data_IF_372112389376
#
_entry.id   IF_372112389376
#
_cell.length_a   1.000
_cell.length_b   1.000
_cell.length_c   1.000
_cell.angle_alpha   90.00
_cell.angle_beta   90.00
_cell.angle_gamma   90.00
#
_symmetry.space_group_name_H-M   'P 1'
#
loop_
_entity.id
_entity.type
_entity.pdbx_description
1 polymer ?
#
# COMPACT_ATOMS: atom_id res chain seq x y z
N UNK A 1 21.19 1.94 6.26
CA UNK A 1 19.97 2.68 5.53
C UNK A 1 19.63 1.78 4.93
N UNK A 2 18.00 1.66 5.22
CA UNK A 2 17.03 0.73 4.55
C UNK A 2 16.23 1.71 3.62
N UNK A 3 16.10 1.29 2.29
CA UNK A 3 14.72 1.61 1.46
C UNK A 3 13.84 0.99 1.02
N UNK A 4 13.19 1.30 -0.19
CA UNK A 4 12.37 0.29 -0.82
C UNK A 4 12.97 -0.24 -2.30
N UNK A 5 12.64 -1.01 -2.54
CA UNK A 5 13.46 -2.01 -4.03
C UNK A 5 11.73 -2.49 -4.48
N UNK A 6 12.16 -1.93 -6.05
CA UNK A 6 11.21 -2.73 -7.04
C UNK A 6 11.66 -4.36 -6.89
N UNK A 7 10.51 -4.59 -7.10
CA UNK A 7 10.46 -6.53 -7.61
C UNK A 7 9.95 -6.68 -8.93
N UNK A 8 10.35 -7.27 -9.99
CA UNK A 8 9.85 -6.99 -11.16
C UNK A 8 9.43 -8.83 -11.14
N UNK A 9 8.03 -8.37 -12.05
CA UNK A 9 7.38 -9.79 -12.26
C UNK A 9 6.35 -10.67 -10.85
N UNK A 10 7.09 -9.79 -9.68
CA UNK A 10 6.23 -9.92 -8.63
C UNK A 10 4.89 -9.91 -8.28
N UNK A 11 3.81 -10.34 -8.07
CA UNK A 11 2.64 -10.27 -7.57
C UNK A 11 1.27 -10.70 -8.72
N UNK A 12 0.23 -9.87 -9.39
CA UNK A 12 -0.23 -10.05 -10.04
C UNK A 12 -0.45 -8.99 -11.56
N UNK A 13 0.26 -8.09 -11.57
CA UNK A 13 0.02 -7.09 -12.33
C UNK A 13 1.32 -6.54 -12.66
N UNK A 14 1.94 -6.85 -12.39
CA UNK A 14 3.48 -6.87 -13.07
C UNK A 14 5.23 -6.36 -12.56
N UNK A 15 4.64 -5.68 -11.84
CA UNK A 15 5.73 -5.40 -10.05
C UNK A 15 5.12 -5.08 -9.02
N UNK A 16 6.26 -5.03 -8.02
CA UNK A 16 6.29 -4.48 -6.33
C UNK A 16 7.31 -4.14 -6.11
N UNK A 17 6.90 -3.19 -5.08
CA UNK A 17 7.55 -2.84 -3.92
C UNK A 17 8.03 -3.38 -2.29
N UNK A 18 8.82 -3.76 -2.19
CA UNK A 18 9.26 -4.17 -0.69
C UNK A 18 10.80 -3.26 -0.04
N UNK A 19 10.55 -3.54 1.32
CA UNK A 19 11.50 -2.73 1.90
C UNK A 19 13.31 -3.90 1.76
N UNK A 20 14.18 -2.83 1.95
CA UNK A 20 15.26 -3.94 2.10
C UNK A 20 15.99 -3.15 2.95
N UNK A 21 17.12 -3.99 3.63
CA UNK A 21 17.10 -5.11 3.64
C UNK A 21 16.08 -5.77 4.72
N UNK A 22 15.61 -6.81 4.36
CA UNK A 22 14.31 -7.82 5.01
C UNK A 22 14.40 -8.09 6.64
N UNK A 23 15.67 -8.00 6.45
CA UNK A 23 16.16 -7.45 8.02
C UNK A 23 16.01 -6.65 8.64
N UNK A 24 15.71 -5.44 7.91
CA UNK A 24 15.56 -4.40 9.09
C UNK A 24 14.81 -4.47 10.28
N UNK A 25 14.85 -3.44 11.47
CA UNK A 25 14.22 -3.37 12.31
C UNK A 25 12.80 -2.83 11.99
N UNK A 26 11.62 -2.98 12.84
CA UNK A 26 10.12 -2.43 12.98
C UNK A 26 10.67 -0.69 12.81
N UNK A 27 10.16 -0.08 12.13
CA UNK A 27 9.73 1.37 12.35
C UNK A 27 8.62 2.01 12.51
N UNK A 28 9.09 3.03 13.03
CA UNK A 28 7.65 4.15 13.25
C UNK A 28 7.50 5.01 12.14
N UNK A 29 6.47 5.19 10.95
CA UNK A 29 5.99 5.51 10.41
C UNK A 29 5.85 7.29 10.44
N UNK A 30 6.50 8.26 9.23
CA UNK A 30 6.45 9.69 9.67
C UNK A 30 7.99 9.81 9.97
N UNK A 31 7.75 11.25 9.23
CA UNK A 31 9.30 12.36 9.87
C UNK A 31 10.03 12.29 8.33
N UNK A 32 11.12 12.96 8.10
CA UNK A 32 11.75 12.87 6.96
C UNK A 32 12.60 11.46 6.61
N UNK A 33 12.97 11.15 7.74
CA UNK A 33 14.30 9.46 7.71
C UNK A 33 13.39 8.52 7.82
N UNK A 34 12.00 7.89 7.97
CA UNK A 34 11.57 7.23 7.03
C UNK A 34 10.95 6.64 5.72
N UNK A 35 11.34 5.68 5.86
CA UNK A 35 11.51 4.95 3.86
C UNK A 35 10.45 4.89 3.49
N UNK A 36 10.17 5.84 2.30
CA UNK A 36 8.47 5.66 1.64
C UNK A 36 8.88 5.73 0.45
N UNK A 37 8.02 4.63 -0.49
CA UNK A 37 7.90 5.47 -2.21
C UNK A 37 6.82 6.51 -1.94
N UNK A 38 6.79 7.67 -2.81
CA UNK A 38 6.02 8.45 -3.30
C UNK A 38 5.19 9.08 -4.42
N UNK A 39 4.31 8.65 -4.67
CA UNK A 39 2.97 9.04 -5.60
C UNK A 39 2.35 10.11 -5.90
N UNK A 40 2.96 11.18 -6.73
CA UNK A 40 2.31 12.41 -7.13
C UNK A 40 0.76 11.72 -8.09
N UNK A 41 -0.12 12.11 -7.58
CA UNK A 41 -1.82 11.51 -8.07
C UNK A 41 -2.66 13.46 -8.16
N UNK A 42 -2.82 13.57 -9.20
CA UNK A 42 -3.95 14.41 -9.34
C UNK A 42 -5.61 14.09 -8.89
N UNK A 43 -6.11 14.62 -8.06
CA UNK A 43 -7.61 14.28 -7.69
C UNK A 43 -8.60 15.43 -7.97
N UNK A 44 -9.25 15.25 -8.84
CA UNK A 44 -10.43 15.99 -9.55
C UNK A 44 -11.51 16.44 -8.82
N UNK A 45 -11.19 16.19 -7.35
CA UNK A 45 -12.75 16.56 -6.44
C UNK A 45 -11.91 16.72 -4.76
N UNK A 46 -12.48 17.55 -4.08
CA UNK A 46 -12.16 17.04 -2.70
C UNK A 46 -13.09 16.31 -2.12
N UNK A 47 -13.41 15.85 -0.88
CA UNK A 47 -14.20 14.61 -0.10
C UNK A 47 -13.29 13.77 0.16
N UNK A 48 -13.88 12.90 1.02
CA UNK A 48 -13.28 11.60 1.51
C UNK A 48 -13.17 10.21 -0.13
N UNK A 49 -11.67 9.91 0.06
CA UNK A 49 -11.49 8.89 -0.99
C UNK A 49 -10.86 7.59 0.18
N UNK A 50 -11.44 6.35 -0.76
CA UNK A 50 -10.94 4.89 -0.31
C UNK A 50 -9.31 4.73 -0.87
N UNK A 51 -8.49 4.54 -0.20
CA UNK A 51 -7.33 4.09 -0.36
C UNK A 51 -6.51 2.43 -0.42
N UNK A 52 -7.49 1.60 -1.17
CA UNK A 52 -7.21 0.09 -1.53
C UNK A 52 -5.47 -0.18 -1.83
N UNK A 53 -4.82 -0.79 -0.39
CA UNK A 53 -3.27 -1.41 -1.20
C UNK A 53 -3.64 -3.16 -1.13
N UNK A 54 -3.06 -3.61 -2.47
CA UNK A 54 -3.01 -4.62 -2.90
C UNK A 54 -1.50 -5.23 -2.28
N UNK A 55 -1.66 -6.16 -1.62
CA UNK A 55 -0.37 -6.34 -0.89
C UNK A 55 0.13 -7.92 -1.32
N UNK A 56 0.95 -8.11 -1.20
CA UNK A 56 1.35 -10.04 -1.23
C UNK A 56 0.87 -10.82 -0.16
N UNK A 57 0.63 -11.93 -0.39
CA UNK A 57 -0.02 -12.43 0.81
C UNK A 57 0.95 -13.15 1.82
N UNK A 58 1.88 -12.19 2.43
CA UNK A 58 2.66 -12.89 3.12
C UNK A 58 1.95 -12.93 4.47
N UNK A 59 2.33 -14.03 5.33
CA UNK A 59 2.70 -14.79 6.57
C UNK A 59 3.66 -13.74 7.34
N UNK A 60 3.18 -13.56 8.54
CA UNK A 60 4.23 -13.10 9.89
C UNK A 60 5.37 -13.71 10.07
N UNK A 61 6.60 -12.98 9.59
CA UNK A 61 7.79 -14.08 9.59
C UNK A 61 8.67 -13.80 10.72
N UNK A 62 8.72 -12.42 11.37
CA UNK A 62 8.93 -11.97 12.15
C UNK A 62 8.35 -12.69 13.07
N UNK A 63 8.97 -12.38 15.09
CA UNK A 63 8.79 -12.03 15.96
C UNK A 63 7.92 -10.75 16.76
N UNK A 64 7.81 -10.00 15.57
CA UNK A 64 7.68 -8.58 15.86
C UNK A 64 5.77 -8.68 16.26
N UNK A 65 5.24 -9.76 15.67
CA UNK A 65 3.59 -9.95 15.85
C UNK A 65 3.13 -9.11 15.18
N UNK A 66 2.55 -9.54 13.58
CA UNK A 66 1.32 -8.77 12.74
C UNK A 66 2.32 -8.22 11.28
N UNK A 67 1.48 -8.20 10.40
CA UNK A 67 2.61 -7.43 9.53
C UNK A 67 2.23 -6.03 8.61
N UNK A 68 2.57 -4.83 9.16
CA UNK A 68 1.93 -3.87 9.01
C UNK A 68 2.76 -2.55 8.14
N UNK A 69 1.74 -1.80 7.41
CA UNK A 69 2.34 -0.77 6.72
C UNK A 69 2.00 0.86 6.93
N UNK A 70 1.95 1.92 6.51
CA UNK A 70 1.45 2.76 6.88
C UNK A 70 1.17 3.83 5.44
N UNK A 71 -0.27 4.38 5.55
CA UNK A 71 -0.53 5.21 4.48
C UNK A 71 -0.66 6.76 5.16
N UNK A 72 -0.56 8.03 4.11
CA UNK A 72 -0.98 9.18 4.30
C UNK A 72 -1.22 9.67 2.57
N UNK A 73 -1.82 10.73 3.21
CA UNK A 73 -1.62 12.27 2.16
C UNK A 73 -0.88 13.38 2.27
N UNK A 74 0.12 13.67 1.48
CA UNK A 74 0.59 14.82 2.01
C UNK A 74 1.21 14.83 3.16
N UNK A 75 0.67 16.07 3.99
CA UNK A 75 2.16 16.34 5.51
C UNK A 75 0.43 15.83 6.47
N UNK A 76 -0.34 15.07 6.05
CA UNK A 76 -0.94 14.50 7.19
C UNK A 76 -0.42 13.39 7.95
N UNK A 77 -1.06 12.80 8.77
CA UNK A 77 -0.38 12.20 10.33
C UNK A 77 -0.09 10.23 8.90
N UNK A 78 0.25 9.46 9.42
CA UNK A 78 0.38 8.29 8.55
C UNK A 78 -1.12 7.41 9.38
N UNK A 79 -1.50 6.53 8.40
CA UNK A 79 -2.79 5.78 9.28
C UNK A 79 -1.82 4.57 9.00
N UNK A 80 -1.60 3.72 9.83
CA UNK A 80 -0.84 2.42 9.98
C UNK A 80 -1.96 1.34 10.00
N UNK A 81 -2.10 0.21 8.86
CA UNK A 81 -2.41 -0.55 8.82
C UNK A 81 -2.09 -1.98 9.09
N UNK A 82 -2.48 -3.14 10.19
CA UNK A 82 -2.05 -4.74 10.63
C UNK A 82 -2.83 -5.04 8.94
N UNK A 83 -2.14 -5.97 8.33
CA UNK A 83 -2.73 -6.42 7.11
C UNK A 83 -3.65 -7.20 7.64
N UNK A 84 -3.06 -8.02 8.78
CA UNK A 84 -3.70 -10.01 8.65
C UNK A 84 -4.96 -9.38 10.02
N UNK A 85 -4.54 -8.51 10.47
CA UNK A 85 -5.94 -7.59 11.91
C UNK A 85 -6.93 -6.97 11.25
N UNK A 86 -6.58 -6.33 9.65
CA UNK A 86 -7.69 -5.92 9.40
C UNK A 86 -8.22 -6.99 7.85
N UNK A 87 -7.51 -7.89 7.61
CA UNK A 87 -8.32 -9.09 6.77
C UNK A 87 -8.99 -10.31 7.53
N UNK A 88 -8.87 -10.08 8.77
CA UNK A 88 -9.06 -11.57 9.31
C UNK A 88 -8.07 -12.40 9.46
N UNK A 89 -7.34 -12.52 8.60
CA UNK A 89 -6.47 -13.76 8.38
C UNK A 89 -6.21 -14.60 9.24
N UNK A 90 -5.91 -15.78 9.31
CA UNK A 90 -4.86 -16.77 10.24
C UNK A 90 -4.46 -17.45 9.86
N UNK A 91 -3.06 -17.60 9.52
CA UNK A 91 -2.58 -18.59 8.95
C UNK A 91 -1.94 -19.66 10.09
N UNK A 92 -2.19 -19.28 11.04
CA UNK A 92 -1.55 -20.52 12.11
C UNK A 92 -3.25 -21.57 12.47
N UNK A 93 -4.05 -20.79 12.14
CA UNK A 93 -5.80 -21.29 12.14
C UNK A 93 -5.98 -22.04 10.43
N UNK A 94 -5.34 -21.53 9.88
CA UNK A 94 -5.66 -22.02 8.58
C UNK A 94 -6.71 -21.27 7.71
N UNK A 95 -7.58 -20.12 8.28
CA UNK A 95 -8.56 -19.59 8.40
C UNK A 95 -9.08 -19.96 6.72
N UNK A 96 -10.34 -19.63 6.64
CA UNK A 96 -11.18 -19.40 4.94
C UNK A 96 -10.81 -18.07 4.74
N UNK A 97 -10.12 -17.00 5.56
CA UNK A 97 -9.78 -15.60 4.79
C UNK A 97 -8.13 -16.11 4.21
N UNK A 98 -7.85 -16.16 5.03
CA UNK A 98 -6.12 -17.01 4.77
C UNK A 98 -5.79 -17.83 3.54
N UNK A 99 -6.66 -19.10 2.92
CA UNK A 99 -6.83 -19.82 2.21
C UNK A 99 -7.32 -18.81 0.83
N UNK A 100 -7.91 -17.74 1.06
CA UNK A 100 -8.71 -16.90 0.21
C UNK A 100 -7.79 -15.88 -0.14
N UNK A 101 -7.17 -15.61 0.62
CA UNK A 101 -5.85 -14.11 0.30
C UNK A 101 -5.16 -15.25 -0.62
N UNK A 102 -4.58 -16.33 -0.11
CA UNK A 102 -3.33 -17.60 -0.88
C UNK A 102 -3.84 -17.40 -2.58
N UNK A 103 -5.37 -18.21 -2.24
CA UNK A 103 -5.39 -18.30 -3.73
C UNK A 103 -5.83 -17.47 -4.55
N UNK A 104 -6.24 -16.00 -4.03
CA UNK A 104 -5.95 -15.03 -5.34
C UNK A 104 -4.76 -14.17 -4.81
N UNK A 105 -3.93 -14.60 -4.58
CA UNK A 105 -2.03 -14.26 -4.69
C UNK A 105 -2.50 -12.81 -3.86
N UNK A 106 -2.95 -12.37 -3.44
CA UNK A 106 -2.95 -10.86 -2.63
C UNK A 106 -3.78 -10.90 -1.18
N UNK A 107 -3.56 -10.00 -0.54
CA UNK A 107 -3.93 -9.35 0.76
C UNK A 107 -4.57 -7.74 0.36
N UNK A 108 -6.05 -7.58 0.27
CA UNK A 108 -6.58 -6.28 0.18
C UNK A 108 -6.64 -5.55 1.30
N UNK A 109 -6.39 -4.14 1.41
CA UNK A 109 -6.72 -3.68 2.92
C UNK A 109 -6.98 -1.99 2.62
N UNK A 110 -7.77 -1.40 3.02
CA UNK A 110 -8.31 0.05 3.08
C UNK A 110 -8.27 1.00 3.84
N UNK A 111 -8.17 1.99 3.96
CA UNK A 111 -7.63 2.98 4.95
C UNK A 111 -8.53 4.56 3.79
N UNK A 112 -9.47 5.24 4.74
CA UNK A 112 -10.13 6.74 4.38
C UNK A 112 -9.45 7.56 4.46
N UNK A 113 -9.14 8.71 3.67
CA UNK A 113 -8.41 10.10 4.45
C UNK A 113 -9.60 11.00 3.49
N UNK A 114 -9.82 12.31 4.13
CA UNK A 114 -9.96 13.34 3.61
C UNK A 114 -8.72 14.15 2.73
N UNK A 115 -9.45 14.66 1.46
CA UNK A 115 -9.09 15.45 0.75
C UNK A 115 -9.71 16.69 0.24
N UNK A 116 -8.66 17.72 1.04
CA UNK A 116 -9.11 19.16 1.83
C UNK A 116 -9.78 20.02 -0.03
N UNK A 117 -9.17 19.85 -1.14
CA UNK A 117 -8.95 20.53 -2.07
C UNK A 117 -8.90 19.55 -3.28
N UNK A 118 -9.14 19.90 -4.99
CA UNK A 118 -9.20 19.25 -5.69
C UNK A 118 -7.26 19.77 -5.89
N UNK A 119 -6.48 19.05 -6.77
CA UNK A 119 -5.34 19.47 -7.06
C UNK A 119 -4.62 17.83 -7.16
N UNK A 120 -3.08 18.32 -7.01
CA UNK A 120 -1.68 17.51 -6.93
C UNK A 120 -1.93 16.88 -5.76
N UNK A 121 -1.62 15.62 -5.50
CA UNK A 121 -1.48 15.58 -3.74
C UNK A 121 -0.16 14.48 -3.99
N UNK A 122 0.68 14.32 -2.75
CA UNK A 122 1.46 12.94 -2.95
C UNK A 122 1.20 12.08 -1.61
N UNK A 123 0.57 10.66 -2.36
CA UNK A 123 0.60 9.78 -1.71
C UNK A 123 1.69 8.95 -1.06
N UNK A 124 2.05 8.63 0.49
CA UNK A 124 3.05 8.47 1.19
C UNK A 124 3.22 7.05 1.01
N UNK A 125 3.53 5.56 0.87
CA UNK A 125 3.65 4.36 1.45
C UNK A 125 4.35 4.10 2.53
N UNK A 126 4.18 3.99 3.53
CA UNK A 126 5.86 3.98 4.84
C UNK A 126 5.80 2.76 5.38
N UNK A 127 7.13 2.48 5.11
CA UNK A 127 7.47 1.43 5.69
C UNK A 127 7.72 1.10 7.24
N UNK A 128 6.99 0.25 7.71
CA UNK A 128 6.40 -0.04 9.02
C UNK A 128 7.36 -1.40 9.53
N UNK A 129 6.91 -2.65 8.74
CA UNK A 129 7.15 -4.06 8.63
C UNK A 129 8.23 -4.23 7.70
N UNK A 130 9.31 -4.97 7.70
CA UNK A 130 10.77 -5.02 6.81
C UNK A 130 10.16 -5.83 5.63
N UNK A 131 9.04 -6.70 5.94
CA UNK A 131 8.91 -7.86 5.18
C UNK A 131 7.49 -7.99 4.09
N UNK A 132 6.79 -6.74 3.90
CA UNK A 132 5.59 -5.97 3.07
C UNK A 132 6.41 -5.74 2.07
N UNK A 133 5.09 -6.67 1.02
CA UNK A 133 5.41 -6.70 -0.32
C UNK A 133 4.42 -5.84 -0.84
N UNK A 134 4.35 -4.63 -1.08
CA UNK A 134 3.41 -3.80 -1.90
C UNK A 134 3.21 -4.19 -3.36
N UNK A 135 2.01 -4.64 -4.31
CA UNK A 135 1.89 -4.94 -6.16
C UNK A 135 0.90 -3.42 -6.31
N UNK A 136 0.18 -3.09 -5.56
CA UNK A 136 -0.74 -1.72 -5.78
C UNK A 136 -1.30 -1.23 -5.03
N UNK A 137 -1.53 0.28 -5.91
CA UNK A 137 -2.37 1.01 -4.96
C UNK A 137 -3.36 1.53 -5.49
N UNK A 138 -4.92 1.35 -5.24
CA UNK A 138 -5.82 2.05 -5.77
C UNK A 138 -6.76 3.18 -5.12
N UNK A 139 -7.09 4.38 -5.54
CA UNK A 139 -7.75 5.80 -5.14
C UNK A 139 -9.26 5.38 -5.35
N UNK A 140 -9.81 4.96 -4.76
CA UNK A 140 -11.41 5.09 -5.37
C UNK A 140 -11.88 6.53 -4.53
N UNK A 141 -12.62 7.25 -5.68
CA UNK A 141 -12.82 8.65 -5.27
C UNK A 141 -14.30 8.37 -5.26
N UNK A 142 -14.30 7.79 -5.52
CA UNK A 142 -15.87 7.60 -5.70
C UNK A 142 -16.97 6.25 -6.59
N UNK A 143 -17.59 5.42 -6.89
CA UNK A 143 -17.92 4.01 -7.70
C UNK A 143 -17.09 3.12 -7.96
N UNK A 144 -16.34 2.74 -7.66
CA UNK A 144 -15.50 1.75 -7.72
C UNK A 144 -16.09 0.42 -7.69
N UNK A 145 -16.41 -0.27 -8.40
CA UNK A 145 -17.30 -1.78 -8.36
C UNK A 145 -16.15 -2.70 -8.06
N UNK A 146 -16.35 -3.78 -8.20
CA UNK A 146 -15.68 -4.91 -7.16
C UNK A 146 -14.95 -5.53 -8.86
N UNK A 147 -13.47 -5.60 -8.94
CA UNK A 147 -13.07 -6.22 -9.57
C UNK A 147 -11.89 -7.52 -9.25
N UNK A 148 -11.15 -8.11 -10.53
CA UNK A 148 -10.78 -8.98 -9.72
C UNK A 148 -8.93 -8.88 -9.74
N UNK A 149 -9.04 -7.97 -10.79
CA UNK A 149 -6.76 -7.33 -10.73
C UNK A 149 -7.73 -5.63 -10.39
N UNK A 150 -8.26 -5.10 -9.79
CA UNK A 150 -8.63 -3.63 -10.01
C UNK A 150 -8.54 -3.19 -11.78
N UNK A 151 -8.68 -1.55 -11.59
CA UNK A 151 -8.76 -1.16 -12.62
C UNK A 151 -7.53 -1.43 -13.25
N UNK A 152 -7.70 -0.66 -14.61
CA UNK A 152 -6.22 -0.69 -15.01
C UNK A 152 -5.62 0.60 -14.63
N UNK A 153 -4.22 0.66 -14.70
CA UNK A 153 -3.04 2.06 -14.26
C UNK A 153 -4.21 3.36 -14.82
N UNK A 154 -4.32 3.74 -13.89
CA UNK A 154 -4.94 5.53 -14.88
C UNK A 154 -3.35 6.33 -15.74
N UNK A 155 -3.73 6.62 -16.73
CA UNK A 155 -3.15 7.86 -17.22
C UNK A 155 -1.96 9.04 -16.58
N UNK A 156 -0.63 8.68 -16.45
CA UNK A 156 0.50 10.04 -16.14
C UNK A 156 0.45 10.92 -16.72
N UNK A 157 0.12 12.29 -16.30
CA UNK A 157 0.77 13.29 -16.70
C UNK A 157 1.73 13.30 -16.51
N UNK A 158 2.57 13.13 -17.60
CA UNK A 158 4.26 13.77 -17.78
C UNK A 158 3.83 15.26 -18.09
N UNK A 159 4.59 15.76 -16.87
CA UNK A 159 5.31 17.23 -17.01
C UNK A 159 5.95 17.41 -18.13
N UNK A 160 5.70 18.11 -19.28
CA UNK A 160 6.68 18.18 -20.53
C UNK A 160 8.31 18.99 -19.28
N UNK A 161 9.17 18.58 -19.68
CA UNK A 161 10.34 19.36 -19.57
C UNK A 161 10.46 20.10 -20.59
N UNK A 162 9.77 21.44 -20.40
CA UNK A 162 10.20 22.69 -21.16
C UNK A 162 11.91 22.55 -21.22
N UNK A 163 12.05 21.92 -22.67
CA UNK A 163 13.39 22.62 -22.85
C UNK A 163 13.65 23.57 -23.32
#
# INVERSE_FOLDING_TARGET
MGGWRRVDRIGRTGAGMTPYPVTAPRRTPGGTASPRPEYEVSLLSAGTVTVWAYLSPRNPALPTGGLRYALSFDDAPPRTVDIHAATGADDGLMNSQWARNTSDNVNMTSTRHAIAAPGVHRLKFWMVDPTVVLQRLVIDTGGLGPTYLGPPESHRVDRGVTR
#
